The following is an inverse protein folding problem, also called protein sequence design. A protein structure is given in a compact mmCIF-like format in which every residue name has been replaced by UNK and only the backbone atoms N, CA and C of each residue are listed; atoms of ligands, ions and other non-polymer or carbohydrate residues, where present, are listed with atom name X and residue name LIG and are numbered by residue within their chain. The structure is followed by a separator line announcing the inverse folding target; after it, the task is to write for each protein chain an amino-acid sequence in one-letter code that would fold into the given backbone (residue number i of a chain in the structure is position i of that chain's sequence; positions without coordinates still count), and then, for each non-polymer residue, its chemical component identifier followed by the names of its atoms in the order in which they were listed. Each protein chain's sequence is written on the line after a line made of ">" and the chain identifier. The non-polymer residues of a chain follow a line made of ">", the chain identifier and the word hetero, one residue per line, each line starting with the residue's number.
data_IF_614404686659
#
_entry.id   IF_614404686659
#
_cell.length_a   1.000
_cell.length_b   1.000
_cell.length_c   1.000
_cell.angle_alpha   90.00
_cell.angle_beta   90.00
_cell.angle_gamma   90.00
#
_symmetry.space_group_name_H-M   'P 1'
#
loop_
_entity.id
_entity.type
_entity.pdbx_description
1 polymer ?
#
# COMPACT_ATOMS: atom_id res chain seq x y z
N UNK A 1 3.06 3.15 14.07
CA UNK A 1 4.75 3.52 13.24
C UNK A 1 3.82 4.81 12.46
N UNK A 2 4.47 5.76 12.78
CA UNK A 2 4.13 7.32 12.59
C UNK A 2 5.32 7.36 10.88
N UNK A 3 4.32 7.39 10.03
CA UNK A 3 4.72 7.48 8.63
C UNK A 3 5.33 9.01 7.98
N UNK A 4 5.17 9.87 9.26
CA UNK A 4 4.96 11.71 8.56
C UNK A 4 6.28 11.41 8.90
N UNK A 5 7.38 11.24 9.71
CA UNK A 5 9.14 11.15 10.20
C UNK A 5 9.63 10.19 9.30
N UNK A 6 8.82 8.84 9.16
CA UNK A 6 9.56 7.56 8.51
C UNK A 6 8.97 6.68 8.01
N UNK A 7 9.30 6.17 7.02
CA UNK A 7 8.17 5.21 6.25
C UNK A 7 8.70 4.55 5.11
N UNK A 8 7.85 4.00 4.03
CA UNK A 8 8.42 2.84 2.97
C UNK A 8 7.68 3.98 2.01
N UNK A 9 7.30 3.34 0.40
CA UNK A 9 7.10 3.73 -0.60
C UNK A 9 5.47 4.53 -0.14
N UNK A 10 4.99 3.41 0.81
CA UNK A 10 3.24 3.48 0.87
C UNK A 10 2.90 4.35 1.91
N UNK A 11 3.86 5.29 2.07
CA UNK A 11 3.46 6.76 2.47
C UNK A 11 2.80 7.79 1.73
N UNK A 12 3.07 7.79 0.51
CA UNK A 12 2.76 8.17 -0.89
C UNK A 12 1.22 7.72 -1.64
N UNK A 13 0.76 6.53 -1.08
CA UNK A 13 -0.47 6.54 -1.86
C UNK A 13 -1.53 7.28 -1.44
N UNK A 14 -2.43 7.81 -2.38
CA UNK A 14 -3.43 8.67 -2.45
C UNK A 14 -4.46 7.49 -1.78
N UNK A 15 -5.68 8.86 -0.91
CA UNK A 15 -7.20 8.46 -0.66
C UNK A 15 -7.30 8.05 -2.25
N UNK A 16 -8.37 7.20 -2.43
CA UNK A 16 -9.70 6.86 -3.44
C UNK A 16 -10.81 6.41 -2.97
N UNK A 17 -12.09 7.06 -3.32
CA UNK A 17 -13.27 6.29 -3.01
C UNK A 17 -13.36 4.75 -3.79
N UNK A 18 -12.68 5.09 -4.76
CA UNK A 18 -13.22 3.50 -5.22
C UNK A 18 -11.45 3.26 -5.52
N UNK A 19 -10.72 2.57 -4.77
CA UNK A 19 -9.34 1.93 -4.78
C UNK A 19 -9.45 1.26 -5.16
N UNK A 20 -7.95 0.91 -6.34
CA UNK A 20 -7.17 -0.26 -7.06
C UNK A 20 -6.51 -0.91 -6.17
N UNK A 21 -6.28 -0.83 -4.92
CA UNK A 21 -5.62 -1.67 -4.04
C UNK A 21 -6.25 -1.86 -2.67
N UNK A 22 -6.08 -2.85 -1.76
CA UNK A 22 -6.11 -3.22 -0.13
C UNK A 22 -5.53 -3.43 0.45
N UNK A 23 -5.71 -3.19 1.71
CA UNK A 23 -4.94 -3.51 2.84
C UNK A 23 -5.41 -4.68 3.48
N UNK A 24 -4.47 -5.75 4.12
CA UNK A 24 -4.35 -6.73 4.16
C UNK A 24 -2.80 -6.75 5.64
N UNK A 25 -3.98 -7.34 6.57
CA UNK A 25 -2.83 -7.81 7.85
C UNK A 25 -2.05 -8.65 7.83
N UNK A 26 -0.78 -9.05 7.98
CA UNK A 26 -0.30 -10.00 7.66
C UNK A 26 0.71 -10.90 8.57
N UNK A 27 0.90 -11.31 9.44
CA UNK A 27 1.48 -11.91 10.64
C UNK A 27 2.62 -12.77 10.06
N UNK A 28 4.07 -12.29 10.13
CA UNK A 28 5.90 -13.32 9.15
C UNK A 28 6.31 -13.45 10.55
N UNK A 29 6.85 -12.50 11.59
CA UNK A 29 7.44 -12.96 12.48
C UNK A 29 6.91 -13.14 13.69
N UNK A 30 5.73 -12.68 13.91
CA UNK A 30 4.67 -12.96 15.23
C UNK A 30 3.48 -12.93 14.76
N UNK A 31 2.56 -13.92 15.97
CA UNK A 31 1.25 -13.79 15.84
C UNK A 31 0.91 -13.21 16.65
N UNK A 32 0.93 -11.99 17.49
CA UNK A 32 0.47 -11.19 18.02
C UNK A 32 -0.68 -10.36 17.27
N UNK A 33 -1.79 -10.48 17.49
CA UNK A 33 -3.05 -9.58 16.74
C UNK A 33 -2.68 -8.04 16.77
N UNK A 34 -2.11 -8.09 17.79
CA UNK A 34 -2.00 -6.48 18.05
C UNK A 34 -0.82 -5.94 16.92
N UNK A 35 -0.47 -6.52 16.64
CA UNK A 35 1.14 -5.86 15.84
C UNK A 35 0.92 -6.71 14.54
N UNK A 36 0.11 -6.59 13.81
CA UNK A 36 0.20 -7.03 12.50
C UNK A 36 1.48 -5.73 11.38
N UNK A 37 1.71 -6.45 10.68
CA UNK A 37 2.29 -6.13 9.17
C UNK A 37 1.11 -5.77 8.56
N UNK A 38 2.11 -4.66 7.83
CA UNK A 38 0.14 -3.71 6.55
C UNK A 38 1.27 -4.21 5.75
N UNK A 39 0.15 -5.08 4.95
CA UNK A 39 0.34 -5.15 3.01
C UNK A 39 -0.79 -4.41 2.39
N UNK A 40 -0.14 -4.18 1.23
CA UNK A 40 -0.75 -4.09 0.21
C UNK A 40 -0.60 -4.54 -1.22
N UNK A 41 -1.98 -4.84 -1.38
CA UNK A 41 -2.17 -5.94 -2.93
C UNK A 41 -3.05 -5.33 -3.72
N UNK A 42 -2.92 -5.59 -5.01
CA UNK A 42 -3.66 -4.94 -6.00
C UNK A 42 -5.15 -5.68 -6.13
N UNK A 43 -5.96 -5.16 -5.70
CA UNK A 43 -7.60 -5.21 -5.97
C UNK A 43 -8.01 -5.61 -7.40
N UNK A 44 -7.07 -5.71 -8.41
CA UNK A 44 -7.61 -5.70 -10.09
C UNK A 44 -6.33 -5.81 -10.58
N UNK A 45 -5.79 -6.32 -11.51
CA UNK A 45 -5.24 -6.27 -12.79
C UNK A 45 -4.83 -4.66 -13.53
N UNK A 46 -4.14 -3.97 -13.24
CA UNK A 46 -3.50 -2.58 -14.11
C UNK A 46 -2.40 -3.07 -15.05
N UNK A 47 -3.22 -3.10 -16.33
CA UNK A 47 -1.53 -3.40 -17.44
C UNK A 47 -1.26 -2.14 -17.28
N UNK A 48 0.24 -2.47 -17.56
CA UNK A 48 1.19 -0.98 -17.86
C UNK A 48 0.59 0.10 -18.95
N UNK A 49 0.91 0.97 -18.52
CA UNK A 49 0.49 2.01 -19.56
C UNK A 49 2.01 2.99 -18.96
N UNK A 50 2.30 3.55 -20.29
CA UNK A 50 3.42 4.74 -19.87
C UNK A 50 3.11 5.35 -19.49
N UNK A 51 3.63 6.49 -18.68
CA UNK A 51 2.69 7.62 -18.20
C UNK A 51 3.58 8.61 -19.67
N UNK A 52 2.56 9.34 -19.82
CA UNK A 52 2.88 10.38 -20.97
C UNK A 52 3.66 11.50 -20.42
N UNK A 53 4.55 11.76 -21.81
CA UNK A 53 5.92 12.78 -21.16
C UNK A 53 5.38 13.45 -20.85
N UNK A 54 5.83 14.46 -19.95
CA UNK A 54 5.57 15.33 -19.46
C UNK A 54 6.43 16.98 -20.02
N UNK A 55 5.31 16.79 -20.37
CA UNK A 55 5.86 18.15 -21.39
C UNK A 55 5.50 19.44 -20.04
#
# INVERSE_FOLDING_TARGET
>A
MDAMSKGNIGRYLNHSCEPNAFVQNVFIDSHDLRFPWIAIFAGQFKPWKPMPEMK
#
